data_IF_398641105542
#
_entry.id   IF_398641105542
#
_cell.length_a   1.000
_cell.length_b   1.000
_cell.length_c   1.000
_cell.angle_alpha   90.00
_cell.angle_beta   90.00
_cell.angle_gamma   90.00
#
_symmetry.space_group_name_H-M   'P 1'
#
loop_
_entity.id
_entity.type
_entity.pdbx_description
1 polymer ?
#
# COMPACT_ATOMS: atom_id res chain seq x y z
N UNK A 1 -26.60 -5.04 -7.68
CA UNK A 1 -26.18 -4.03 -6.96
C UNK A 1 -26.32 -4.26 -5.47
N UNK A 2 -27.21 -4.36 -4.63
CA UNK A 2 -27.63 -4.50 -3.23
C UNK A 2 -26.77 -5.62 -2.53
N UNK A 3 -26.75 -6.87 -3.77
CA UNK A 3 -26.08 -8.17 -3.18
C UNK A 3 -24.83 -8.38 -3.44
N UNK A 4 -24.04 -7.15 -4.01
CA UNK A 4 -22.68 -7.21 -3.63
C UNK A 4 -22.44 -6.32 -3.02
N UNK A 5 -22.79 -5.48 -3.01
CA UNK A 5 -22.34 -4.53 -1.55
C UNK A 5 -22.79 -5.22 -0.62
N UNK A 6 -23.52 -6.39 -0.04
CA UNK A 6 -23.70 -6.94 0.80
C UNK A 6 -22.18 -7.90 1.12
N UNK A 7 -21.99 -8.87 0.04
CA UNK A 7 -20.68 -9.18 -0.40
C UNK A 7 -19.30 -9.14 0.53
N UNK A 8 -19.15 -7.68 -0.19
CA UNK A 8 -17.87 -6.97 0.32
C UNK A 8 -17.84 -6.50 2.03
N UNK A 9 -19.36 -6.08 2.32
CA UNK A 9 -19.46 -5.98 3.02
C UNK A 9 -19.33 -7.50 4.21
N UNK A 10 -19.48 -8.37 4.09
CA UNK A 10 -19.68 -9.38 4.85
C UNK A 10 -18.67 -10.63 4.56
N UNK A 11 -18.38 -10.04 3.45
CA UNK A 11 -16.43 -10.90 3.35
C UNK A 11 -15.75 -10.05 4.29
N UNK A 12 -16.15 -9.19 4.42
CA UNK A 12 -14.91 -8.30 5.03
C UNK A 12 -15.47 -8.30 6.01
N UNK A 13 -16.47 -8.88 6.91
CA UNK A 13 -16.95 -9.11 7.98
C UNK A 13 -16.62 -10.40 8.76
N UNK A 14 -16.70 -11.06 7.65
CA UNK A 14 -16.37 -12.79 8.17
C UNK A 14 -14.78 -12.41 8.21
N UNK A 15 -13.80 -12.02 7.36
CA UNK A 15 -12.39 -12.11 7.74
C UNK A 15 -12.46 -11.19 9.03
N UNK A 16 -13.08 -10.60 9.48
CA UNK A 16 -12.89 -9.86 10.90
C UNK A 16 -13.70 -10.49 11.71
N UNK A 17 -14.41 -10.90 11.50
CA UNK A 17 -14.96 -11.77 12.69
C UNK A 17 -14.60 -13.07 12.83
N UNK A 18 -13.74 -14.03 11.58
CA UNK A 18 -12.33 -14.84 12.37
C UNK A 18 -11.66 -14.83 12.97
N UNK A 19 -11.11 -13.31 12.78
CA UNK A 19 -9.74 -13.06 13.35
C UNK A 19 -10.25 -11.89 14.91
N UNK A 20 -10.72 -11.27 14.76
CA UNK A 20 -11.05 -10.99 16.01
C UNK A 20 -10.99 -11.25 17.22
N UNK A 21 -10.50 -12.87 17.57
CA UNK A 21 -10.21 -13.62 19.04
C UNK A 21 -8.78 -14.24 18.58
N UNK A 22 -7.91 -14.12 17.52
CA UNK A 22 -6.67 -14.71 17.75
C UNK A 22 -5.42 -14.61 17.36
N UNK A 23 -5.13 -13.11 16.94
CA UNK A 23 -4.10 -12.44 16.83
C UNK A 23 -4.22 -10.91 17.31
N UNK A 24 -5.05 -10.59 18.19
CA UNK A 24 -4.69 -9.39 19.03
C UNK A 24 -3.55 -9.38 20.09
N UNK A 25 -2.97 -8.21 19.99
CA UNK A 25 -1.98 -8.38 20.54
C UNK A 25 -2.67 -7.31 22.01
N UNK A 26 -1.75 -8.06 23.54
CA UNK A 26 -2.73 -7.71 24.52
C UNK A 26 -2.68 -6.36 24.97
N UNK A 27 -1.78 -5.41 23.82
CA UNK A 27 -2.49 -3.92 24.42
C UNK A 27 -3.59 -3.38 23.86
N UNK A 28 -4.04 -4.21 22.84
CA UNK A 28 -5.47 -3.47 22.47
C UNK A 28 -6.96 -4.07 23.31
N UNK A 29 -6.81 -5.10 23.92
CA UNK A 29 -7.71 -5.43 25.19
C UNK A 29 -8.06 -4.28 25.67
N UNK A 30 -7.16 -3.25 26.56
CA UNK A 30 -7.10 -2.22 27.04
C UNK A 30 -8.02 -1.35 26.64
N UNK A 31 -8.30 -1.25 25.85
CA UNK A 31 -9.34 0.20 25.36
C UNK A 31 -10.62 -0.05 25.58
N UNK A 32 -11.46 0.88 25.66
CA UNK A 32 -12.67 0.89 26.47
C UNK A 32 -13.36 1.68 25.80
N UNK A 33 -13.37 1.90 24.44
CA UNK A 33 -14.13 3.08 23.97
C UNK A 33 -14.85 3.04 22.82
N UNK A 34 -15.18 1.93 21.76
CA UNK A 34 -16.34 1.74 21.20
C UNK A 34 -16.50 0.50 20.79
N UNK A 35 -18.12 0.44 20.84
CA UNK A 35 -18.23 -0.93 20.03
C UNK A 35 -17.56 -1.24 18.79
N UNK A 36 -17.63 -2.50 18.57
CA UNK A 36 -16.33 -2.72 17.35
C UNK A 36 -17.20 -2.77 16.50
N UNK A 37 -18.66 -2.89 16.33
CA UNK A 37 -19.77 -2.57 14.95
C UNK A 37 -19.99 -0.78 14.69
N UNK A 38 -19.98 -0.37 15.83
CA UNK A 38 -19.96 1.20 15.57
C UNK A 38 -18.93 2.00 14.48
N UNK A 39 -17.55 1.29 14.84
CA UNK A 39 -16.45 1.60 14.20
C UNK A 39 -16.30 1.07 12.67
N UNK A 40 -16.81 -0.17 12.89
CA UNK A 40 -16.87 -0.66 11.48
C UNK A 40 -17.63 0.22 10.47
N UNK A 41 -19.20 0.33 11.07
CA UNK A 41 -20.04 1.15 10.30
C UNK A 41 -19.81 2.16 9.85
N UNK A 42 -18.61 3.30 10.62
CA UNK A 42 -18.34 4.56 10.40
C UNK A 42 -17.37 4.36 9.29
N UNK A 43 -16.76 3.37 9.12
CA UNK A 43 -15.32 3.55 8.53
C UNK A 43 -15.60 3.32 6.84
N UNK A 44 -16.96 2.48 6.77
CA UNK A 44 -17.59 2.13 5.34
C UNK A 44 -18.70 3.11 5.11
N UNK A 45 -18.88 3.97 5.88
CA UNK A 45 -20.03 5.33 5.50
C UNK A 45 -18.67 6.64 5.12
N UNK A 46 -17.56 6.73 5.83
CA UNK A 46 -16.70 7.21 5.51
C UNK A 46 -15.79 6.97 4.09
N UNK A 47 -16.05 5.99 3.45
CA UNK A 47 -15.54 5.33 2.21
C UNK A 47 -16.45 5.45 1.30
N UNK A 48 -17.70 5.53 1.73
CA UNK A 48 -18.21 5.90 0.44
C UNK A 48 -18.79 7.19 0.54
N UNK A 49 -19.02 8.17 1.36
CA UNK A 49 -19.00 9.59 1.20
C UNK A 49 -17.61 10.20 0.73
N UNK A 50 -16.25 9.52 1.02
CA UNK A 50 -14.94 10.25 0.18
C UNK A 50 -15.29 9.51 -1.37
N UNK A 51 -15.71 7.92 -1.58
CA UNK A 51 -16.16 7.86 -2.74
C UNK A 51 -17.04 8.86 -3.85
N UNK A 52 -18.10 9.29 -3.06
CA UNK A 52 -18.49 10.60 -3.53
C UNK A 52 -18.70 11.43 -4.02
N UNK A 53 -17.77 11.53 -2.94
CA UNK A 53 -16.78 13.22 -2.90
C UNK A 53 -15.87 13.04 -4.31
N UNK A 54 -15.31 12.19 -4.39
CA UNK A 54 -13.82 12.21 -5.56
C UNK A 54 -14.87 11.88 -7.08
N UNK A 55 -15.90 11.23 -6.98
CA UNK A 55 -16.26 10.78 -8.18
C UNK A 55 -18.15 11.61 -8.49
N UNK A 56 -18.47 12.12 -7.87
CA UNK A 56 -20.00 12.01 -7.69
C UNK A 56 -20.56 10.71 -7.32
N UNK A 57 -22.38 11.54 -7.11
CA UNK A 57 -23.45 10.48 -6.96
C UNK A 57 -24.44 11.20 -7.74
N UNK A 58 -24.82 10.61 -8.82
CA UNK A 58 -26.33 11.29 -9.27
C UNK A 58 -27.50 11.32 -8.68
N UNK A 59 -27.36 10.30 -7.22
CA UNK A 59 -28.50 9.78 -6.58
C UNK A 59 -28.71 11.11 -5.75
N UNK A 60 -27.23 12.11 -5.15
CA UNK A 60 -27.55 13.41 -4.65
C UNK A 60 -28.58 14.35 -5.41
N UNK A 61 -28.44 14.04 -6.90
CA UNK A 61 -29.15 15.41 -7.91
C UNK A 61 -30.42 14.96 -7.15
N UNK A 62 -30.67 13.81 -7.26
CA UNK A 62 -32.41 13.18 -7.39
C UNK A 62 -32.89 14.13 -5.92
N UNK A 63 -32.08 13.88 -5.16
CA UNK A 63 -32.28 14.74 -3.52
C UNK A 63 -32.52 15.98 -3.39
N UNK A 64 -31.95 16.89 -4.54
CA UNK A 64 -31.67 18.26 -4.02
C UNK A 64 -30.36 18.64 -4.31
N UNK A 65 -29.29 17.70 -3.64
CA UNK A 65 -27.97 18.24 -3.75
C UNK A 65 -27.21 18.29 -4.74
N UNK A 66 -27.75 19.35 -5.89
CA UNK A 66 -26.82 19.20 -7.01
C UNK A 66 -25.36 19.29 -7.14
N UNK A 67 -24.66 20.54 -6.57
CA UNK A 67 -23.23 20.50 -6.18
C UNK A 67 -22.85 19.28 -6.52
N UNK A 68 -22.86 18.27 -4.83
CA UNK A 68 -22.46 17.50 -3.95
C UNK A 68 -22.67 16.37 -5.44
N UNK A 69 -23.73 16.03 -6.03
CA UNK A 69 -23.58 15.28 -7.14
C UNK A 69 -22.42 14.79 -8.15
N UNK A 70 -21.72 16.02 -8.45
CA UNK A 70 -21.05 16.42 -9.11
C UNK A 70 -19.64 15.46 -9.01
N UNK A 71 -19.43 15.87 -8.10
CA UNK A 71 -17.96 15.39 -6.95
C UNK A 71 -17.09 16.04 -7.80
N UNK A 72 -15.95 15.77 -7.20
CA UNK A 72 -14.50 16.72 -7.42
C UNK A 72 -13.94 16.49 -8.47
N UNK A 73 -14.27 14.99 -9.62
CA UNK A 73 -13.35 14.56 -10.71
C UNK A 73 -11.93 14.06 -10.59
N UNK A 74 -12.04 14.31 -9.31
CA UNK A 74 -10.25 13.93 -8.92
C UNK A 74 -9.86 12.59 -8.98
N UNK A 75 -8.29 12.59 -9.13
CA UNK A 75 -7.89 11.40 -9.78
C UNK A 75 -6.82 10.68 -8.54
N UNK A 76 -6.90 11.51 -7.43
CA UNK A 76 -5.81 11.37 -6.11
C UNK A 76 -6.82 12.12 -5.25
N UNK A 77 -6.62 11.38 -3.53
CA UNK A 77 -7.07 12.19 -2.77
C UNK A 77 -6.04 11.60 -1.20
N UNK A 78 -6.34 11.94 -0.44
CA UNK A 78 -5.63 11.77 1.14
C UNK A 78 -6.92 12.20 2.35
N UNK A 79 -6.07 11.86 3.27
CA UNK A 79 -6.71 12.74 4.49
C UNK A 79 -5.63 13.67 5.22
N UNK A 80 -5.85 14.60 5.01
CA UNK A 80 -4.89 15.65 5.93
C UNK A 80 -4.56 15.36 7.94
N UNK A 81 -3.75 15.03 7.53
CA UNK A 81 -2.72 14.61 8.83
C UNK A 81 -3.47 12.95 9.42
N UNK A 82 -2.43 12.85 10.31
CA UNK A 82 -3.11 11.09 10.87
C UNK A 82 -3.68 11.85 12.41
N UNK A 83 -2.99 12.16 12.72
CA UNK A 83 -3.57 12.52 14.34
C UNK A 83 -4.82 13.16 14.93
N UNK A 84 -4.86 14.36 14.53
CA UNK A 84 -6.02 15.31 14.20
C UNK A 84 -7.36 15.40 14.27
N UNK A 85 -7.60 13.85 13.05
CA UNK A 85 -8.88 13.13 12.52
C UNK A 85 -8.66 11.81 13.53
N UNK A 86 -7.52 10.88 14.09
CA UNK A 86 -7.76 9.81 14.45
C UNK A 86 -7.79 10.18 15.90
N UNK A 87 -7.46 11.25 16.42
CA UNK A 87 -7.86 11.42 18.26
C UNK A 87 -9.23 11.66 18.35
N UNK A 88 -9.98 11.72 17.35
CA UNK A 88 -11.35 12.43 17.52
C UNK A 88 -12.64 10.96 16.68
N UNK A 89 -12.15 10.45 15.68
CA UNK A 89 -13.09 9.60 14.35
C UNK A 89 -11.90 8.41 14.69
N UNK A 90 -12.65 7.73 13.87
CA UNK A 90 -11.91 6.35 13.31
C UNK A 90 -11.19 6.88 12.70
N UNK A 91 -9.92 5.50 12.27
CA UNK A 91 -9.08 6.19 11.21
C UNK A 91 -9.30 5.38 10.08
N UNK A 92 -8.28 6.45 8.99
CA UNK A 92 -8.42 6.26 7.33
C UNK A 92 -8.72 5.35 6.75
N UNK A 93 -7.26 4.17 7.83
CA UNK A 93 -6.70 3.05 6.93
C UNK A 93 -7.69 2.41 5.80
N UNK A 94 -9.14 2.09 6.45
CA UNK A 94 -9.64 1.00 5.10
C UNK A 94 -10.52 1.52 3.96
N UNK A 95 -10.80 3.18 4.05
CA UNK A 95 -10.71 4.17 3.29
C UNK A 95 -9.59 4.27 2.03
N UNK A 96 -8.31 4.35 2.43
CA UNK A 96 -7.26 4.58 1.70
C UNK A 96 -6.89 3.16 0.90
N UNK A 97 -7.09 2.16 1.91
CA UNK A 97 -6.52 0.54 1.28
C UNK A 97 -7.68 -0.11 -0.06
N UNK A 98 -8.69 0.49 0.33
CA UNK A 98 -9.77 -0.15 -0.72
C UNK A 98 -10.28 1.18 -2.02
N UNK A 99 -9.99 2.33 -1.72
CA UNK A 99 -9.84 3.55 -2.90
C UNK A 99 -8.53 3.17 -3.54
N UNK A 100 -7.36 2.87 -2.84
CA UNK A 100 -6.10 2.45 -3.74
C UNK A 100 -5.62 1.23 -4.46
N UNK A 101 -7.15 0.40 -3.90
CA UNK A 101 -6.85 -1.50 -4.59
C UNK A 101 -7.64 -1.01 -5.87
N UNK A 102 -7.57 -2.74 -6.86
CA UNK A 102 -8.15 -2.28 -8.22
C UNK A 102 -9.57 -3.11 -8.29
N UNK A 103 -10.10 -2.87 -7.01
CA UNK A 103 -11.64 -3.55 -6.52
C UNK A 103 -12.01 -2.59 -5.79
N UNK A 104 -13.00 -2.39 -5.84
CA UNK A 104 -14.10 -2.57 -4.62
C UNK A 104 -15.62 -3.43 -4.41
N UNK A 105 -16.95 -2.72 -3.95
CA UNK A 105 -18.44 -3.40 -3.92
C UNK A 105 -18.95 -3.84 -5.01
N UNK A 106 -18.43 -2.70 -5.80
CA UNK A 106 -19.16 -3.00 -7.04
C UNK A 106 -17.98 -4.01 -8.48
N UNK A 107 -16.81 -4.58 -7.95
CA UNK A 107 -16.29 -5.74 -8.73
C UNK A 107 -15.07 -4.85 -9.38
N UNK A 108 -14.29 -4.62 -9.89
CA UNK A 108 -13.17 -4.53 -10.91
C UNK A 108 -13.14 -2.68 -11.26
N UNK A 109 -12.11 -2.26 -10.46
CA UNK A 109 -11.96 -0.83 -11.02
C UNK A 109 -10.57 -0.18 -11.06
N UNK A 110 -10.25 1.14 -12.23
CA UNK A 110 -9.44 1.42 -11.97
C UNK A 110 -9.07 1.94 -10.58
N UNK A 111 -7.63 1.36 -9.62
CA UNK A 111 -7.45 2.42 -8.57
C UNK A 111 -7.40 3.24 -8.57
N UNK A 112 -7.66 4.11 -7.41
CA UNK A 112 -7.40 5.52 -7.02
C UNK A 112 -6.92 5.85 -5.68
N UNK A 113 -5.95 6.27 -6.35
CA UNK A 113 -4.49 6.57 -5.54
C UNK A 113 -5.12 7.29 -4.22
N UNK A 114 -4.37 7.17 -3.19
CA UNK A 114 -5.73 7.59 -1.94
C UNK A 114 -3.86 7.61 -1.09
N UNK A 115 -3.13 8.71 -0.66
CA UNK A 115 -2.37 8.90 -0.12
C UNK A 115 -2.11 9.01 1.84
N UNK A 116 -2.13 8.50 2.34
CA UNK A 116 -1.69 8.00 3.69
C UNK A 116 -0.96 10.18 4.35
N UNK A 117 -1.69 10.69 4.81
CA UNK A 117 -1.07 11.52 5.91
C UNK A 117 -1.24 13.22 4.73
N UNK A 118 -2.46 12.62 3.18
CA UNK A 118 -2.02 13.19 2.52
C UNK A 118 -0.54 13.77 1.91
N UNK A 119 0.00 12.85 2.26
CA UNK A 119 1.55 13.06 1.25
C UNK A 119 1.29 13.29 -0.32
N UNK A 120 1.50 14.47 -0.42
CA UNK A 120 1.20 14.64 -1.78
C UNK A 120 2.08 14.22 -3.03
N UNK A 121 3.04 14.62 -2.34
CA UNK A 121 4.29 14.01 -3.39
C UNK A 121 4.11 12.04 -3.29
N UNK A 122 3.90 11.51 -2.64
CA UNK A 122 3.65 9.96 -3.15
C UNK A 122 2.47 10.08 -3.52
N UNK A 123 1.48 10.67 -3.29
CA UNK A 123 0.34 10.29 -4.34
C UNK A 123 0.30 10.86 -5.82
N UNK A 124 1.12 11.26 -6.05
CA UNK A 124 1.82 11.77 -7.28
C UNK A 124 2.33 10.56 -7.92
N UNK A 125 3.06 10.23 -6.88
CA UNK A 125 4.10 8.97 -7.23
C UNK A 125 3.03 7.86 -7.38
N UNK A 126 2.17 7.49 -6.40
CA UNK A 126 0.57 6.53 -6.45
C UNK A 126 0.66 6.93 -8.37
N UNK A 127 -0.32 7.68 -8.48
CA UNK A 127 -0.74 8.03 -10.06
C UNK A 127 -0.13 7.65 -11.10
N UNK A 128 1.51 7.62 -11.28
CA UNK A 128 2.50 8.27 -11.94
C UNK A 128 2.24 6.43 -11.97
N UNK A 129 2.60 5.81 -11.20
CA UNK A 129 3.40 4.63 -11.29
C UNK A 129 1.61 3.36 -11.34
N UNK A 130 0.53 3.73 -11.15
CA UNK A 130 -0.52 2.88 -11.42
C UNK A 130 -0.98 3.13 -12.99
N UNK A 131 -0.78 4.57 -13.58
CA UNK A 131 -0.97 4.82 -14.98
C UNK A 131 0.19 3.94 -15.35
N UNK A 132 0.98 3.32 -15.08
CA UNK A 132 1.95 2.89 -16.23
C UNK A 132 1.83 0.60 -15.94
N UNK A 133 1.38 0.80 -14.53
CA UNK A 133 1.43 -0.40 -14.67
C UNK A 133 -0.18 -1.13 -14.85
N UNK A 134 -1.13 -0.03 -14.40
CA UNK A 134 -2.52 -0.89 -14.52
C UNK A 134 -3.14 -1.24 -12.71
N UNK A 135 -2.02 -1.77 -11.97
CA UNK A 135 -1.89 -2.64 -11.29
C UNK A 135 -2.25 -1.15 -9.76
N UNK A 136 -2.40 -1.59 -8.69
CA UNK A 136 -2.77 -1.07 -7.54
C UNK A 136 -1.32 -0.34 -7.22
N UNK A 137 -1.27 1.23 -6.49
CA UNK A 137 -0.42 1.56 -6.05
C UNK A 137 -0.25 1.01 -4.14
N UNK A 138 0.95 0.81 -4.14
CA UNK A 138 0.88 0.55 -2.50
C UNK A 138 1.49 1.40 -1.95
N UNK A 139 1.08 2.12 -1.02
CA UNK A 139 1.94 3.29 -0.22
C UNK A 139 2.66 2.71 0.71
N UNK A 140 4.24 3.23 1.34
CA UNK A 140 4.53 2.70 2.28
C UNK A 140 5.25 3.44 2.66
N UNK A 141 5.62 3.25 4.31
CA UNK A 141 6.57 3.72 5.20
C UNK A 141 7.64 3.22 4.34
N UNK A 142 9.05 3.90 4.27
CA UNK A 142 10.28 3.38 4.01
C UNK A 142 11.06 3.38 5.30
N UNK A 143 11.26 2.34 6.08
CA UNK A 143 11.01 2.04 7.69
C UNK A 143 12.49 1.98 8.24
N UNK A 144 13.12 0.48 6.95
CA UNK A 144 14.26 0.33 7.44
C UNK A 144 14.98 -0.59 6.28
N UNK A 145 16.24 -0.44 6.47
CA UNK A 145 17.08 -1.75 5.98
C UNK A 145 17.65 -2.46 6.68
N UNK A 146 17.78 -3.86 6.37
CA UNK A 146 18.35 -5.01 6.88
C UNK A 146 19.31 -5.56 5.51
N UNK A 147 20.88 -5.52 6.03
CA UNK A 147 22.14 -6.32 5.57
C UNK A 147 21.63 -7.61 5.85
N UNK A 148 22.14 -8.64 5.26
CA UNK A 148 22.55 -9.80 5.72
C UNK A 148 23.16 -10.26 6.74
N UNK A 149 24.32 -9.75 7.44
CA UNK A 149 24.76 -9.50 8.57
C UNK A 149 23.84 -8.88 10.25
N UNK A 150 22.98 -7.66 10.00
CA UNK A 150 22.30 -7.27 10.72
C UNK A 150 20.65 -8.26 10.65
N UNK A 151 20.87 -8.38 9.68
CA UNK A 151 19.75 -9.80 9.88
C UNK A 151 19.94 -11.04 10.87
N UNK A 152 20.64 -11.67 10.66
CA UNK A 152 21.39 -12.71 11.21
C UNK A 152 22.00 -12.43 12.63
N UNK A 153 22.41 -10.99 12.50
CA UNK A 153 22.26 -10.70 14.48
C UNK A 153 21.30 -10.67 15.11
N UNK A 154 20.54 -10.16 14.67
CA UNK A 154 19.12 -10.40 15.12
C UNK A 154 18.43 -11.27 15.41
N UNK A 155 18.24 -11.90 14.63
CA UNK A 155 17.11 -12.91 14.38
C UNK A 155 17.67 -14.61 14.40
N UNK A 156 19.50 -15.15 14.37
CA UNK A 156 19.81 -15.97 14.54
C UNK A 156 19.64 -16.36 13.10
N UNK A 157 19.46 -15.98 11.96
CA UNK A 157 19.36 -16.78 10.66
C UNK A 157 19.82 -15.74 9.68
N UNK A 158 20.49 -16.41 8.62
CA UNK A 158 20.81 -15.45 7.27
C UNK A 158 19.40 -15.28 6.59
N UNK A 159 19.49 -14.23 5.65
CA UNK A 159 18.24 -13.83 4.78
C UNK A 159 18.82 -14.93 3.66
N UNK A 160 17.99 -15.60 2.72
CA UNK A 160 18.23 -16.28 1.43
C UNK A 160 17.13 -15.99 0.43
N UNK A 161 17.30 -16.72 -0.79
CA UNK A 161 17.27 -16.29 -2.50
C UNK A 161 17.13 -15.09 -2.75
N UNK A 162 16.20 -14.24 -2.97
CA UNK A 162 16.21 -13.07 -3.32
C UNK A 162 16.46 -11.97 -2.32
N UNK A 163 16.37 -12.30 -1.27
CA UNK A 163 16.42 -11.40 0.19
C UNK A 163 17.98 -11.56 0.38
N UNK A 164 19.07 -12.25 -0.19
CA UNK A 164 20.45 -13.02 0.16
C UNK A 164 21.35 -11.83 0.39
N UNK A 165 20.93 -10.33 -0.41
CA UNK A 165 22.00 -9.83 -0.25
C UNK A 165 21.17 -8.59 0.47
N UNK A 166 20.29 -8.47 1.71
CA UNK A 166 19.29 -7.42 2.09
C UNK A 166 18.09 -7.46 1.98
N UNK A 167 17.60 -6.59 2.62
CA UNK A 167 16.29 -6.14 2.40
C UNK A 167 15.77 -5.17 3.22
N UNK A 168 14.63 -4.24 2.62
CA UNK A 168 14.07 -3.18 2.92
C UNK A 168 13.04 -3.37 3.56
N UNK A 169 12.15 -3.21 5.03
CA UNK A 169 11.39 -3.19 5.47
C UNK A 169 9.95 -1.69 4.93
N UNK A 170 9.10 -2.37 4.04
CA UNK A 170 8.60 -1.47 3.88
C UNK A 170 6.77 -1.86 4.52
N UNK A 171 6.21 -0.99 5.05
CA UNK A 171 5.28 -0.85 6.12
C UNK A 171 3.80 0.38 5.46
N UNK A 172 2.90 -0.08 6.05
CA UNK A 172 1.89 1.79 6.27
C UNK A 172 1.29 1.28 7.53
N UNK A 173 0.31 2.25 8.19
CA UNK A 173 -0.70 2.12 9.13
C UNK A 173 -1.62 1.60 8.61
N UNK A 174 -1.67 0.63 8.33
CA UNK A 174 -2.65 -0.55 7.62
C UNK A 174 -3.61 -0.16 6.95
N UNK A 175 -3.12 1.15 5.57
CA UNK A 175 -4.08 1.88 4.43
C UNK A 175 -3.13 1.23 3.10
N UNK A 176 -2.68 0.22 2.79
CA UNK A 176 -1.91 -0.18 1.74
C UNK A 176 -2.93 -1.06 1.19
N UNK A 177 -3.19 -0.68 -0.27
CA UNK A 177 -4.09 -1.63 -1.42
C UNK A 177 -4.33 -3.08 -0.94
N UNK A 178 -5.02 -3.91 -1.08
CA UNK A 178 -5.37 -5.11 -0.60
C UNK A 178 -4.61 -6.16 -1.24
N UNK A 179 -4.57 -5.77 -2.73
CA UNK A 179 -3.60 -6.47 -3.93
C UNK A 179 -2.38 -6.72 -4.03
N UNK A 180 -1.93 -5.79 -2.51
CA UNK A 180 -0.57 -6.35 -2.09
C UNK A 180 -0.38 -7.64 -1.52
N UNK A 181 -1.26 -7.46 -0.86
CA UNK A 181 -0.87 -9.19 -0.53
C UNK A 181 -0.34 -9.85 -1.41
N UNK A 182 -0.38 -9.93 -3.05
CA UNK A 182 0.41 -10.61 -3.75
C UNK A 182 -0.88 -11.83 -3.94
N UNK A 183 -2.01 -11.87 -3.11
CA UNK A 183 -2.42 -13.27 -3.40
C UNK A 183 -3.24 -14.02 -4.87
N UNK A 184 -3.25 -12.88 -5.46
CA UNK A 184 -3.48 -13.64 -7.05
C UNK A 184 -2.80 -14.39 -8.09
N UNK A 185 -2.83 -15.14 -8.54
CA UNK A 185 -1.78 -16.00 -9.32
C UNK A 185 -2.03 -15.82 -10.92
N UNK A 186 -0.84 -16.16 -11.67
CA UNK A 186 -0.89 -16.07 -13.21
C UNK A 186 -1.13 -17.36 -13.43
N UNK A 187 -1.50 -18.28 -14.87
CA UNK A 187 -1.50 -19.24 -15.68
C UNK A 187 -0.49 -20.30 -14.95
N UNK A 188 0.60 -19.49 -14.68
CA UNK A 188 1.65 -20.74 -13.60
C UNK A 188 1.80 -21.04 -12.51
N UNK A 189 1.09 -20.16 -11.74
CA UNK A 189 0.59 -20.63 -10.54
C UNK A 189 1.37 -19.37 -9.91
N UNK A 190 2.26 -18.47 -9.84
CA UNK A 190 3.16 -17.80 -9.62
C UNK A 190 2.61 -16.53 -9.16
N UNK A 191 2.67 -15.80 -7.94
CA UNK A 191 1.89 -14.92 -7.17
C UNK A 191 2.43 -13.88 -8.21
N UNK A 192 1.34 -12.77 -8.36
CA UNK A 192 0.71 -11.53 -9.36
C UNK A 192 0.37 -10.63 -8.67
N UNK A 193 0.46 -8.94 -9.32
CA UNK A 193 -0.66 -8.16 -9.16
C UNK A 193 -1.01 -7.73 -10.22
N UNK A 194 -2.30 -8.45 -10.29
CA UNK A 194 -2.85 -7.91 -11.96
C UNK A 194 -3.56 -6.26 -12.04
N UNK A 195 -3.11 -5.92 -13.51
CA UNK A 195 -3.85 -5.04 -13.85
C UNK A 195 -5.06 -4.99 -13.33
N UNK A 196 -6.08 -3.48 -13.22
CA UNK A 196 -7.59 -3.92 -12.82
C UNK A 196 -8.24 -4.43 -13.75
N UNK A 197 -7.77 -4.40 -15.21
CA UNK A 197 -8.86 -4.90 -16.26
C UNK A 197 -8.51 -6.21 -16.47
N UNK A 198 -7.73 -7.15 -15.47
CA UNK A 198 -7.56 -8.66 -15.79
C UNK A 198 -7.98 -8.97 -14.51
N UNK A 199 -8.43 -8.18 -13.52
CA UNK A 199 -9.13 -8.79 -12.27
C UNK A 199 -10.37 -9.83 -12.52
N UNK A 200 -10.33 -10.71 -11.51
CA UNK A 200 -11.58 -11.46 -11.77
C UNK A 200 -12.47 -11.34 -10.38
N UNK A 201 -13.82 -12.11 -10.08
CA UNK A 201 -13.99 -12.08 -8.58
C UNK A 201 -13.03 -12.88 -7.61
N UNK A 202 -12.50 -14.05 -8.63
CA UNK A 202 -11.57 -14.99 -7.97
C UNK A 202 -10.36 -14.22 -7.66
N UNK A 203 -10.15 -13.61 -8.35
CA UNK A 203 -8.90 -12.49 -7.72
C UNK A 203 -9.21 -11.79 -6.22
N UNK A 204 -10.05 -11.12 -6.83
CA UNK A 204 -11.25 -10.46 -5.45
C UNK A 204 -11.34 -11.01 -4.03
N UNK A 205 -11.81 -11.94 -4.39
CA UNK A 205 -11.66 -12.65 -2.86
C UNK A 205 -10.45 -13.01 -2.54
N UNK A 206 -9.42 -13.85 -3.10
CA UNK A 206 -8.38 -13.70 -2.57
C UNK A 206 -7.67 -12.80 -2.20
N UNK A 207 -7.69 -11.97 -2.57
CA UNK A 207 -7.33 -10.52 -1.95
C UNK A 207 -7.65 -10.17 -0.58
N UNK A 208 -8.94 -10.75 -0.50
CA UNK A 208 -9.72 -10.40 0.81
C UNK A 208 -9.37 -11.40 1.95
N UNK A 209 -9.33 -12.75 1.20
CA UNK A 209 -8.98 -14.10 2.11
C UNK A 209 -7.73 -13.82 2.80
N UNK A 210 -6.79 -12.96 2.16
CA UNK A 210 -5.41 -12.71 2.48
C UNK A 210 -5.10 -11.71 3.60
N UNK A 211 -6.37 -10.55 3.84
CA UNK A 211 -6.14 -9.52 4.17
C UNK A 211 -7.00 -9.81 5.57
N UNK A 212 -6.46 -9.58 6.92
CA UNK A 212 -6.78 -9.14 8.06
C UNK A 212 -7.31 -8.14 8.25
N UNK A 213 -8.44 -7.76 9.32
CA UNK A 213 -8.66 -6.58 9.71
C UNK A 213 -8.38 -6.33 11.66
N UNK A 214 -7.42 -5.70 11.75
CA UNK A 214 -7.12 -5.41 13.27
C UNK A 214 -7.74 -4.37 13.59
N UNK A 215 -8.13 -4.33 14.93
CA UNK A 215 -8.29 -3.15 15.35
C UNK A 215 -6.71 -2.22 15.45
N UNK A 216 -6.78 -1.14 15.21
CA UNK A 216 -6.22 0.29 15.30
C UNK A 216 -5.43 0.09 16.75
N UNK A 217 -4.38 0.85 17.14
CA UNK A 217 -3.70 0.55 17.94
C UNK A 217 -4.32 2.26 18.49
N UNK A 218 -5.15 2.44 19.98
CA UNK A 218 -5.26 3.36 20.50
C UNK A 218 -4.22 4.46 20.90
N UNK A 219 -3.28 3.67 21.51
CA UNK A 219 -2.55 4.52 21.70
C UNK A 219 -1.63 5.57 20.44
N UNK A 220 -1.96 5.19 19.51
CA UNK A 220 -1.81 5.74 18.21
C UNK A 220 -2.59 6.29 17.90
N UNK A 221 -3.99 5.52 17.23
CA UNK A 221 -5.10 5.95 17.23
C UNK A 221 -6.77 6.01 18.03
N UNK A 222 -6.43 7.01 18.86
CA UNK A 222 -7.63 7.34 20.09
C UNK A 222 -8.70 7.43 19.49
N UNK A 223 -9.43 7.79 18.46
CA UNK A 223 -10.74 7.49 17.32
C UNK A 223 -10.97 6.27 17.29
N UNK A 224 -9.67 5.38 17.29
CA UNK A 224 -10.20 3.89 17.02
C UNK A 224 -10.19 3.64 15.77
N UNK A 225 -11.22 2.77 15.15
CA UNK A 225 -10.98 2.09 13.31
C UNK A 225 -10.31 0.64 13.11
N UNK A 226 -9.65 0.67 12.49
CA UNK A 226 -9.20 -0.67 11.64
C UNK A 226 -8.25 -0.42 10.76
N UNK A 227 -7.11 -0.94 11.03
CA UNK A 227 -6.24 -1.37 9.64
C UNK A 227 -6.23 -2.95 8.72
N UNK A 228 -6.00 -2.67 7.56
CA UNK A 228 -5.61 -4.18 6.92
C UNK A 228 -4.06 -4.76 7.33
N UNK A 229 -4.37 -6.43 7.78
CA UNK A 229 -3.10 -6.96 7.33
C UNK A 229 -2.89 -7.65 6.73
N UNK A 230 -1.71 -8.07 5.86
CA UNK A 230 -1.26 -8.84 5.24
C UNK A 230 0.26 -8.59 5.43
N UNK A 231 0.77 -9.93 4.94
CA UNK A 231 2.11 -10.19 4.76
C UNK A 231 2.60 -10.55 2.94
N UNK A 232 2.84 -9.53 2.54
CA UNK A 232 3.12 -10.06 0.96
C UNK A 232 3.67 -10.83 0.48
N UNK A 233 3.57 -11.62 -0.60
CA UNK A 233 3.72 -13.03 -1.28
C UNK A 233 5.19 -12.72 -1.49
N UNK A 234 6.18 -13.52 -1.73
CA UNK A 234 7.44 -13.61 -2.51
C UNK A 234 7.25 -13.81 -3.79
N UNK A 235 8.69 -13.09 -4.57
CA UNK A 235 9.05 -13.38 -5.90
C UNK A 235 8.52 -12.40 -7.03
N UNK A 236 7.83 -11.48 -6.65
CA UNK A 236 7.31 -10.78 -7.34
C UNK A 236 7.47 -9.26 -7.92
N UNK A 237 8.06 -9.37 -9.34
CA UNK A 237 8.89 -7.92 -9.47
C UNK A 237 8.10 -6.72 -9.23
N UNK A 238 8.73 -6.00 -8.32
CA UNK A 238 7.90 -4.53 -8.50
C UNK A 238 9.00 -3.44 -8.23
N UNK A 239 8.60 -2.22 -8.97
CA UNK A 239 9.29 -1.35 -9.05
C UNK A 239 8.85 0.10 -7.63
N UNK A 240 9.54 0.37 -6.77
CA UNK A 240 9.22 1.33 -6.05
C UNK A 240 9.31 3.03 -6.85
N UNK A 241 9.17 3.70 -6.67
CA UNK A 241 9.08 5.01 -6.78
C UNK A 241 8.70 5.89 -5.69
N UNK A 242 9.16 7.10 -6.18
CA UNK A 242 9.10 8.41 -5.14
C UNK A 242 9.07 9.97 -6.41
N UNK A 243 8.17 10.66 -5.96
CA UNK A 243 8.01 12.10 -6.63
C UNK A 243 8.74 12.68 -5.25
N UNK A 244 9.55 13.61 -5.92
CA UNK A 244 10.18 14.62 -4.44
C UNK A 244 9.78 16.02 -5.40
N UNK A 245 10.19 17.00 -4.47
CA UNK A 245 10.48 18.52 -4.27
C UNK A 245 11.48 18.75 -4.05
N UNK A 246 12.58 19.05 -4.72
CA UNK A 246 13.69 19.21 -4.68
C UNK A 246 14.50 20.39 -4.42
N UNK A 247 14.83 21.49 -3.65
CA UNK A 247 15.19 22.77 -3.71
C UNK A 247 16.17 22.91 -4.39
N UNK A 248 15.98 24.28 -5.74
CA UNK A 248 16.94 24.18 -6.25
C UNK A 248 17.05 23.26 -8.14
N UNK A 249 16.10 22.43 -7.70
CA UNK A 249 15.95 21.29 -8.95
C UNK A 249 14.42 21.62 -9.02
N UNK A 250 13.21 21.63 -8.12
CA UNK A 250 12.52 21.50 -8.74
C UNK A 250 11.76 19.41 -8.33
N UNK A 251 10.53 19.67 -9.18
CA UNK A 251 10.28 17.96 -9.14
C UNK A 251 11.01 16.58 -9.59
N UNK A 252 11.64 16.39 -8.83
CA UNK A 252 12.37 14.88 -9.32
C UNK A 252 11.63 13.29 -9.17
N UNK A 253 11.88 12.28 -9.70
CA UNK A 253 11.61 11.16 -9.68
C UNK A 253 12.58 10.17 -9.30
N UNK A 254 12.63 9.01 -8.36
CA UNK A 254 13.07 8.07 -7.95
C UNK A 254 12.70 6.65 -8.29
N UNK A 255 13.57 5.83 -8.72
CA UNK A 255 13.14 4.80 -8.86
C UNK A 255 13.78 3.65 -8.28
N UNK A 256 13.00 2.62 -8.26
CA UNK A 256 14.49 1.01 -7.34
C UNK A 256 13.19 -0.16 -8.02
N UNK A 257 13.58 -0.79 -8.92
CA UNK A 257 13.38 -1.94 -9.59
C UNK A 257 14.13 -3.10 -7.91
N UNK A 258 13.12 -4.20 -7.98
CA UNK A 258 13.57 -5.35 -7.52
C UNK A 258 12.63 -6.08 -7.07
N UNK A 259 12.55 -7.12 -6.07
CA UNK A 259 11.23 -7.96 -6.02
C UNK A 259 10.49 -7.99 -4.79
N UNK A 260 9.61 -8.42 -3.93
CA UNK A 260 9.02 -9.33 -2.79
C UNK A 260 9.76 -10.22 -2.47
N UNK A 261 9.73 -10.42 -1.23
CA UNK A 261 10.52 -11.99 -0.36
C UNK A 261 9.58 -12.08 0.58
N UNK A 262 9.44 -13.15 1.12
CA UNK A 262 8.23 -14.26 1.70
C UNK A 262 9.54 -14.40 3.09
N UNK A 263 9.83 -13.62 3.58
CA UNK A 263 11.03 -14.64 4.66
C UNK A 263 10.83 -15.67 5.60
N UNK A 264 11.80 -16.36 6.57
CA UNK A 264 11.02 -17.52 7.37
C UNK A 264 10.18 -16.71 8.39
N UNK A 265 9.47 -17.45 8.67
CA UNK A 265 8.59 -17.11 9.58
C UNK A 265 9.55 -16.55 10.57
N UNK A 266 10.86 -17.03 11.51
CA UNK A 266 11.78 -16.56 12.29
C UNK A 266 12.19 -15.37 12.13
N UNK A 267 12.51 -14.82 10.75
CA UNK A 267 13.06 -13.47 10.72
C UNK A 267 12.10 -13.00 10.55
N UNK A 268 10.92 -12.80 9.65
CA UNK A 268 9.74 -12.24 9.21
C UNK A 268 9.21 -11.50 10.95
N UNK A 269 8.81 -12.74 11.71
CA UNK A 269 8.43 -12.45 13.20
C UNK A 269 9.33 -11.88 14.26
N UNK A 270 10.11 -11.68 14.30
CA UNK A 270 11.10 -11.01 14.89
C UNK A 270 11.39 -9.63 14.59
N UNK A 271 11.42 -9.32 13.26
CA UNK A 271 11.70 -8.22 12.54
C UNK A 271 10.45 -6.84 13.24
N UNK A 272 9.00 -8.06 12.27
CA UNK A 272 7.87 -7.13 12.79
C UNK A 272 7.68 -6.70 14.02
N UNK A 273 7.61 -7.68 14.89
CA UNK A 273 7.43 -6.86 16.26
C UNK A 273 7.86 -5.31 16.68
N UNK A 274 9.13 -5.26 16.23
CA UNK A 274 9.66 -4.12 16.37
C UNK A 274 9.15 -3.00 15.79
N UNK A 275 8.46 -3.08 15.02
CA UNK A 275 7.08 -2.28 14.30
C UNK A 275 5.98 -2.06 14.81
N UNK A 276 5.03 -2.11 14.20
CA UNK A 276 3.78 -2.50 14.53
C UNK A 276 3.14 -3.97 13.61
N UNK A 277 3.11 -4.94 14.42
CA UNK A 277 2.67 -6.42 13.99
C UNK A 277 1.12 -6.48 13.40
N UNK A 278 0.30 -5.31 13.55
CA UNK A 278 -0.64 -5.04 12.66
C UNK A 278 -0.91 -4.39 11.75
N UNK A 279 0.08 -3.96 10.99
CA UNK A 279 0.20 -3.36 9.63
C UNK A 279 0.16 -4.05 8.96
N UNK A 280 0.10 -4.07 7.25
CA UNK A 280 0.56 -4.53 6.57
C UNK A 280 2.19 -4.47 5.92
N UNK A 281 2.50 -5.62 5.75
CA UNK A 281 4.40 -5.59 6.06
C UNK A 281 5.11 -6.22 4.14
N UNK A 282 5.58 -5.46 3.56
CA UNK A 282 6.27 -6.08 2.54
C UNK A 282 7.96 -5.98 2.77
N UNK A 283 8.58 -7.09 2.19
CA UNK A 283 9.92 -7.39 2.28
C UNK A 283 10.13 -6.54 0.91
N UNK A 284 10.84 -5.52 1.12
CA UNK A 284 11.42 -5.36 -0.41
C UNK A 284 13.23 -5.57 -0.70
N UNK A 285 13.30 -6.24 -1.80
CA UNK A 285 14.97 -6.54 -2.07
C UNK A 285 15.31 -5.88 -3.20
N UNK A 286 15.56 -4.58 -3.99
CA UNK A 286 16.01 -3.89 -4.51
C UNK A 286 17.33 -4.90 -5.28
N UNK A 287 16.64 -4.37 -6.97
CA UNK A 287 18.11 -4.89 -7.44
C UNK A 287 19.46 -3.81 -7.32
N UNK A 288 20.48 -4.64 -6.90
CA UNK A 288 21.43 -4.09 -6.31
C UNK A 288 22.41 -4.37 -7.90
N UNK A 289 23.22 -3.36 -8.09
CA UNK A 289 23.58 -2.93 -9.43
C UNK A 289 25.63 -2.87 -9.26
N UNK A 290 26.23 -2.94 -7.57
CA UNK A 290 27.32 -2.73 -6.99
C UNK A 290 27.86 -1.10 -7.13
N UNK A 291 27.08 -0.33 -7.72
CA UNK A 291 27.34 1.25 -7.83
C UNK A 291 26.55 1.98 -7.46
N UNK A 292 26.93 3.13 -6.97
CA UNK A 292 26.11 4.52 -6.79
C UNK A 292 25.37 4.34 -5.53
N UNK A 293 23.68 5.02 -5.61
CA UNK A 293 22.56 4.65 -4.90
C UNK A 293 22.36 2.95 -4.68
N UNK A 294 22.55 2.28 -5.35
CA UNK A 294 22.44 0.48 -5.46
C UNK A 294 23.37 -0.22 -5.07
N UNK A 295 24.50 -0.01 -4.65
CA UNK A 295 25.89 -0.64 -3.92
C UNK A 295 25.25 -1.68 -2.80
N UNK A 296 24.12 -1.37 -2.32
CA UNK A 296 23.82 -2.23 -1.12
C UNK A 296 22.65 -1.75 -0.48
N UNK A 297 21.60 -2.36 0.01
CA UNK A 297 20.53 -1.72 0.90
C UNK A 297 20.60 -0.69 1.79
N UNK A 298 21.92 -0.24 2.29
CA UNK A 298 21.90 0.72 2.81
C UNK A 298 21.69 1.79 2.11
N UNK A 299 22.75 2.02 0.87
CA UNK A 299 22.79 3.02 0.16
C UNK A 299 21.61 3.32 -0.77
N UNK A 300 20.64 2.45 -0.71
CA UNK A 300 19.29 2.77 -1.76
C UNK A 300 18.52 3.10 -0.44
N UNK A 301 18.50 2.93 0.83
CA UNK A 301 17.87 3.50 1.78
C UNK A 301 18.73 5.18 1.90
N UNK A 302 19.84 5.30 2.12
CA UNK A 302 20.24 6.38 2.24
C UNK A 302 20.37 7.27 1.10
N UNK A 303 19.77 6.78 0.02
CA UNK A 303 19.76 8.01 -1.56
C UNK A 303 18.23 8.17 -1.51
N UNK A 304 17.24 7.61 -0.77
CA UNK A 304 16.01 7.62 -1.06
C UNK A 304 15.34 8.83 -0.65
N UNK A 305 15.82 9.84 -0.02
CA UNK A 305 15.87 10.82 0.22
C UNK A 305 14.17 11.36 1.07
N UNK A 306 13.47 10.33 1.36
CA UNK A 306 12.03 10.64 1.73
C UNK A 306 11.56 8.97 3.13
N UNK A 307 10.81 9.35 3.59
CA UNK A 307 10.35 8.26 4.80
C UNK A 307 9.70 7.54 4.10
N UNK A 308 8.77 8.13 2.77
CA UNK A 308 7.66 7.66 2.20
C UNK A 308 7.98 6.76 0.75
N UNK A 309 7.65 5.80 -0.01
CA UNK A 309 7.39 5.23 -1.31
C UNK A 309 6.25 4.24 -1.49
N UNK A 310 6.15 4.47 -2.85
CA UNK A 310 5.65 3.65 -3.75
C UNK A 310 5.17 2.59 -4.41
N UNK A 311 4.81 1.40 -4.38
CA UNK A 311 5.35 0.29 -4.86
C UNK A 311 4.15 0.06 -5.74
N UNK A 312 4.64 -0.20 -7.08
CA UNK A 312 3.71 -0.56 -8.07
C UNK A 312 4.38 -2.38 -8.91
N UNK A 313 3.83 -2.94 -9.19
CA UNK A 313 3.86 -4.43 -9.72
C UNK A 313 4.51 -4.37 -10.83
N UNK A 314 5.42 -5.09 -11.58
CA UNK A 314 6.12 -4.79 -12.05
C UNK A 314 7.59 -4.46 -13.07
N UNK A 315 8.28 -4.20 -13.47
CA UNK A 315 9.46 -3.86 -14.00
C UNK A 315 9.32 -2.94 -14.74
N UNK A 316 8.53 -1.92 -14.16
CA UNK A 316 8.32 -0.38 -14.58
C UNK A 316 9.05 0.76 -15.01
N UNK A 317 10.24 0.46 -14.51
CA UNK A 317 11.15 2.26 -14.37
C UNK A 317 11.44 2.16 -15.66
N UNK A 318 11.94 1.37 -16.61
CA UNK A 318 11.92 2.11 -18.46
C UNK A 318 10.82 2.99 -18.71
N UNK A 319 9.49 2.59 -18.45
CA UNK A 319 8.29 3.52 -18.58
C UNK A 319 8.57 4.45 -18.15
N UNK A 320 8.75 4.53 -16.75
CA UNK A 320 8.57 5.41 -15.90
C UNK A 320 9.54 6.69 -16.43
N UNK A 321 10.52 6.20 -16.32
CA UNK A 321 11.84 7.10 -17.17
C UNK A 321 11.48 7.79 -18.74
N UNK A 322 10.74 6.93 -19.27
CA UNK A 322 10.34 8.00 -20.66
C UNK A 322 9.03 8.79 -20.28
N UNK A 323 7.70 8.58 -19.18
CA UNK A 323 6.91 8.82 -18.68
C UNK A 323 7.77 9.92 -18.18
N UNK A 324 8.84 10.00 -17.10
CA UNK A 324 9.05 11.19 -16.63
C UNK A 324 9.76 12.45 -17.59
N UNK A 325 10.68 11.82 -18.19
CA UNK A 325 11.24 12.53 -19.57
C UNK A 325 10.43 12.97 -20.34
N UNK A 326 9.35 12.90 -20.66
CA UNK A 326 7.92 13.58 -21.67
C UNK A 326 7.45 14.52 -20.68
N UNK A 327 7.17 14.66 -19.18
CA UNK A 327 7.70 15.42 -18.07
C UNK A 327 7.93 16.68 -17.56
N UNK A 328 9.50 15.94 -18.26
CA UNK A 328 10.39 17.00 -17.83
C UNK A 328 10.84 17.17 -16.83
N UNK A 329 10.73 15.72 -15.92
CA UNK A 329 10.64 15.66 -14.62
C UNK A 329 12.33 14.66 -14.58
N UNK A 330 13.28 15.51 -14.04
CA UNK A 330 14.59 14.58 -14.15
C UNK A 330 14.42 13.41 -13.26
N UNK A 331 15.12 12.05 -13.48
CA UNK A 331 15.09 11.12 -12.72
C UNK A 331 16.47 11.20 -11.67
N UNK A 332 16.71 11.53 -10.73
CA UNK A 332 17.78 11.06 -9.89
C UNK A 332 18.45 10.02 -9.20
N UNK A 333 17.84 9.00 -9.18
CA UNK A 333 17.52 7.52 -9.01
C UNK A 333 17.12 6.57 -9.72
N UNK A 334 18.23 5.81 -10.22
CA UNK A 334 17.29 4.24 -10.41
C UNK A 334 18.70 3.40 -10.58
N UNK A 335 17.84 2.17 -10.85
CA UNK A 335 18.89 1.09 -10.92
C UNK A 335 18.03 0.57 -12.76
N UNK A 336 17.25 0.69 -13.43
CA UNK A 336 17.17 0.09 -14.77
C UNK A 336 17.94 -0.19 -15.56
N UNK A 337 18.25 -1.53 -16.03
CA UNK A 337 19.32 -1.74 -17.08
C UNK A 337 19.29 -0.66 -17.94
N UNK A 338 20.59 -0.07 -18.36
CA UNK A 338 20.78 0.79 -19.84
C UNK A 338 19.83 0.59 -20.79
N UNK A 339 19.87 -1.18 -21.19
CA UNK A 339 19.19 -1.42 -22.34
C UNK A 339 17.95 -1.31 -22.77
N UNK A 340 17.43 -1.04 -21.57
CA UNK A 340 15.85 -1.22 -21.15
C UNK A 340 15.46 0.57 -21.36
N UNK A 341 16.16 1.28 -20.87
CA UNK A 341 16.05 2.83 -20.83
C UNK A 341 16.24 3.45 -22.04
N UNK A 342 17.26 2.75 -23.09
CA UNK A 342 17.65 3.18 -24.57
C UNK A 342 16.80 2.74 -25.60
N UNK A 343 15.76 2.04 -25.46
CA UNK A 343 15.00 1.81 -26.50
C UNK A 343 14.35 2.17 -27.29
#
# INVERSE_FOLDING_TARGET
RRQRQMCIRDSCKEGFDKNLGKNLPPVITKSKIVPADKDWEFIVKMTLIIRDILYGNPRLDEMGWHEEALGRNAVVGGFQGQRQWTDWLPNADFTEAIMASTFDWNGPKAPTPFATENDTCNGIAMMLGSLVSGSAPCFHDVRTYWSPEACERVTGQKPDGVAANGFIHLINSGATALDGSGACVDAEGNHVMKPFWEMTDADIKACLNATDWCRADYEYFRGGGYSSHFRCKAEMPVTMLRFNIVEGIGPVLQIAEGWTADLPDEIHNTIDKRTDPTWPTTWFCPRLTGQGAFTDVYSVMANWGANHGVTVYGHVGADLITLASMLRIPVTMHNVPAEKVYR
#
